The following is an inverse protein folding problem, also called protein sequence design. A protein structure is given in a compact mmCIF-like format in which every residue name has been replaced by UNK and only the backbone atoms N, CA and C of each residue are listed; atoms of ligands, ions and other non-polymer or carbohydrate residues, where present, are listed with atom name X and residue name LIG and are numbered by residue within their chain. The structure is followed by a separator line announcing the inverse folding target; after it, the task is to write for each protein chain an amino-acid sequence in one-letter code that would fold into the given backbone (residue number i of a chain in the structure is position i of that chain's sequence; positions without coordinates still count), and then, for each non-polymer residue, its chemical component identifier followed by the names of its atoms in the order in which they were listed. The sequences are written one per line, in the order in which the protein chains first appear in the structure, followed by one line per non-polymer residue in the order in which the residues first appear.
data_IF_263218673391
#
_entry.id   IF_263218673391
#
_cell.length_a   1.000
_cell.length_b   1.000
_cell.length_c   1.000
_cell.angle_alpha   90.00
_cell.angle_beta   90.00
_cell.angle_gamma   90.00
#
_symmetry.space_group_name_H-M   'P 1'
#
loop_
_entity.id
_entity.type
_entity.pdbx_description
1 polymer ?
#
# COMPACT_ATOMS: atom_id res chain seq x y z
N UNK A 1 -19.78 -1.51 82.65
CA UNK A 1 -19.16 -2.26 81.48
C UNK A 1 -19.09 -1.78 80.32
N UNK A 2 -17.96 -1.34 80.19
CA UNK A 2 -17.16 0.17 79.20
C UNK A 2 -16.60 -0.79 78.35
N UNK A 3 -16.91 -0.81 76.99
CA UNK A 3 -16.29 -1.27 75.36
C UNK A 3 -15.37 -0.39 74.92
N UNK A 4 -14.17 -0.24 75.43
CA UNK A 4 -13.05 0.27 74.20
C UNK A 4 -12.87 0.25 73.41
N UNK A 5 -12.87 0.92 72.41
CA UNK A 5 -12.98 0.99 70.76
C UNK A 5 -11.42 0.94 70.58
N UNK A 6 -10.84 -0.10 70.14
CA UNK A 6 -8.92 0.39 70.31
C UNK A 6 -8.90 0.81 68.27
N UNK A 7 -8.72 2.25 68.20
CA UNK A 7 -8.15 2.80 67.06
C UNK A 7 -6.98 2.16 66.56
N UNK A 8 -6.78 1.50 65.57
CA UNK A 8 -5.80 1.41 64.39
C UNK A 8 -4.96 2.05 64.30
N UNK A 9 -3.82 2.30 64.14
CA UNK A 9 -2.79 3.03 63.96
C UNK A 9 -3.07 3.91 62.27
N UNK A 10 -2.79 5.07 62.22
CA UNK A 10 -2.73 6.00 60.82
C UNK A 10 -1.68 5.41 60.11
N UNK A 11 -1.84 4.94 58.86
CA UNK A 11 -0.56 4.76 57.72
C UNK A 11 -0.04 5.57 57.48
N UNK A 12 1.20 6.16 57.94
CA UNK A 12 1.23 7.30 57.06
C UNK A 12 1.81 7.12 55.87
N UNK A 13 1.71 8.78 54.86
CA UNK A 13 1.22 8.64 53.54
C UNK A 13 2.48 8.05 52.80
N UNK A 14 2.84 7.14 51.69
CA UNK A 14 3.97 6.99 51.17
C UNK A 14 4.44 7.84 50.63
N UNK A 15 5.51 8.57 50.89
CA UNK A 15 6.54 9.39 49.61
C UNK A 15 6.33 8.88 48.05
N UNK A 16 5.22 8.98 47.28
CA UNK A 16 5.77 8.66 45.67
C UNK A 16 6.99 9.24 45.38
N UNK A 17 7.56 7.81 45.43
CA UNK A 17 9.32 7.51 44.83
C UNK A 17 8.68 8.12 42.97
N UNK A 18 9.90 9.16 42.56
CA UNK A 18 9.79 9.90 41.65
C UNK A 18 10.38 8.25 40.51
N UNK A 19 9.33 8.05 39.45
CA UNK A 19 9.44 7.95 38.24
C UNK A 19 10.90 7.31 37.86
N UNK A 20 11.53 6.52 38.91
CA UNK A 20 12.52 5.72 38.62
C UNK A 20 12.11 4.22 37.86
N UNK A 21 12.99 3.88 36.47
CA UNK A 21 12.18 2.32 36.17
C UNK A 21 12.67 1.48 37.15
N UNK A 22 11.21 1.04 37.79
CA UNK A 22 11.66 -0.74 38.65
C UNK A 22 12.09 -1.32 37.85
N UNK A 23 12.87 -2.05 38.03
CA UNK A 23 13.33 -3.47 37.31
C UNK A 23 12.83 -4.40 38.32
N UNK A 24 11.92 -5.30 37.68
CA UNK A 24 11.28 -6.61 38.40
C UNK A 24 12.09 -8.04 38.06
N UNK A 25 13.06 -8.54 39.07
CA UNK A 25 13.62 -9.46 39.30
C UNK A 25 12.98 -10.72 38.05
N UNK A 26 11.30 -10.75 38.45
CA UNK A 26 10.54 -12.10 37.87
C UNK A 26 10.10 -11.51 36.59
N UNK A 27 10.47 -10.86 35.96
CA UNK A 27 10.68 -9.95 34.64
C UNK A 27 11.81 -10.37 34.00
N UNK A 28 11.60 -11.99 32.77
CA UNK A 28 12.97 -12.39 32.53
C UNK A 28 12.79 -11.30 30.82
N UNK A 29 13.16 -9.95 31.05
CA UNK A 29 13.98 -9.31 30.30
C UNK A 29 15.51 -9.79 30.49
N UNK A 30 15.90 -10.60 29.71
CA UNK A 30 16.93 -11.48 29.06
C UNK A 30 17.49 -10.24 28.41
N UNK A 31 18.35 -9.56 29.20
CA UNK A 31 19.64 -8.63 29.16
C UNK A 31 20.60 -9.49 27.86
N UNK A 32 19.81 -9.50 26.80
CA UNK A 32 21.01 -9.81 26.31
C UNK A 32 22.18 -9.35 25.72
N UNK A 33 23.09 -9.34 25.66
CA UNK A 33 24.20 -8.37 25.41
C UNK A 33 23.58 -8.13 23.85
N UNK A 34 24.35 -6.68 23.40
CA UNK A 34 24.08 -6.57 21.85
C UNK A 34 25.32 -7.38 21.24
N UNK A 35 26.02 -8.17 21.59
CA UNK A 35 27.00 -9.24 20.72
C UNK A 35 25.84 -10.40 20.67
N UNK A 36 25.23 -10.72 21.81
CA UNK A 36 24.65 -12.09 21.45
C UNK A 36 23.19 -11.75 20.57
N UNK A 37 22.46 -10.10 20.84
CA UNK A 37 21.86 -9.81 19.68
C UNK A 37 22.47 -9.95 18.15
N UNK A 38 23.44 -9.35 17.98
CA UNK A 38 23.82 -9.36 17.01
C UNK A 38 24.10 -11.23 16.40
N UNK A 39 24.71 -11.70 17.07
CA UNK A 39 25.27 -13.37 16.77
C UNK A 39 24.00 -14.06 16.57
N UNK A 40 22.58 -13.68 17.36
CA UNK A 40 21.44 -14.66 17.19
C UNK A 40 20.87 -13.75 15.99
N UNK A 41 20.70 -12.47 15.19
CA UNK A 41 20.27 -12.33 14.11
C UNK A 41 21.50 -12.50 13.28
N UNK A 42 22.85 -12.42 13.12
CA UNK A 42 23.39 -13.22 12.11
C UNK A 42 22.96 -14.80 12.11
N UNK A 43 22.80 -15.77 12.83
CA UNK A 43 22.26 -16.78 12.97
C UNK A 43 21.07 -17.35 12.22
N UNK A 44 20.14 -16.18 12.51
CA UNK A 44 18.67 -16.07 11.78
C UNK A 44 18.88 -15.96 10.14
N UNK A 45 19.57 -15.31 9.48
CA UNK A 45 20.37 -15.13 8.76
C UNK A 45 20.60 -16.12 7.51
N UNK A 46 21.86 -17.04 8.52
CA UNK A 46 22.62 -18.14 7.75
C UNK A 46 21.23 -19.25 7.90
N UNK A 47 20.40 -19.50 8.78
CA UNK A 47 19.16 -20.23 8.77
C UNK A 47 18.05 -19.67 7.15
N UNK A 48 17.75 -18.75 7.44
CA UNK A 48 17.07 -17.88 6.52
C UNK A 48 17.79 -18.18 4.89
N UNK A 49 18.89 -18.08 4.67
CA UNK A 49 19.73 -18.58 3.36
C UNK A 49 19.52 -20.03 3.04
N UNK A 50 19.73 -20.80 4.30
CA UNK A 50 19.83 -22.26 4.19
C UNK A 50 18.32 -23.12 3.69
N UNK A 51 17.61 -22.33 4.51
CA UNK A 51 16.02 -22.84 4.33
C UNK A 51 15.80 -22.31 3.00
N UNK A 52 16.21 -21.14 2.89
CA UNK A 52 15.44 -20.21 1.13
C UNK A 52 14.41 -19.51 1.66
N UNK A 53 14.36 -19.29 2.86
CA UNK A 53 13.21 -18.57 3.33
C UNK A 53 13.42 -16.78 2.74
N UNK A 54 11.68 -17.04 2.43
CA UNK A 54 11.86 -15.40 1.87
C UNK A 54 11.68 -14.50 2.99
N UNK A 55 11.97 -13.27 2.67
CA UNK A 55 12.28 -12.09 3.90
C UNK A 55 12.13 -11.16 3.10
N UNK A 56 11.33 -9.68 3.68
CA UNK A 56 10.81 -8.89 3.56
C UNK A 56 11.60 -7.65 3.99
N UNK A 57 11.72 -6.86 3.29
CA UNK A 57 12.16 -5.25 3.82
C UNK A 57 11.86 -4.19 2.94
N UNK A 58 12.27 -3.33 3.22
CA UNK A 58 12.07 -1.65 2.59
C UNK A 58 12.95 -1.67 1.56
N UNK A 59 13.02 -1.33 0.38
CA UNK A 59 14.36 -0.65 -0.70
C UNK A 59 14.73 0.60 0.19
N UNK A 60 15.34 0.63 0.66
CA UNK A 60 16.12 1.98 1.75
C UNK A 60 16.83 2.91 0.29
N UNK A 61 17.06 2.12 -0.82
CA UNK A 61 18.39 2.97 -1.57
C UNK A 61 18.98 2.01 -2.52
N UNK A 62 19.23 3.10 -3.58
CA UNK A 62 20.41 2.53 -4.90
C UNK A 62 21.39 3.01 -4.40
N UNK A 63 22.73 1.83 -4.32
CA UNK A 63 24.14 2.38 -4.96
C UNK A 63 24.77 2.08 -5.87
N UNK A 64 26.04 2.69 -6.31
CA UNK A 64 26.77 1.56 -7.62
C UNK A 64 28.00 0.99 -6.79
N UNK A 65 28.10 -0.35 -7.32
CA UNK A 65 29.67 -0.69 -6.99
C UNK A 65 30.94 -0.24 -7.30
N UNK A 66 32.05 0.06 -6.49
CA UNK A 66 32.93 0.65 -6.51
C UNK A 66 33.96 0.38 -7.91
N UNK A 67 33.73 -0.60 -8.38
CA UNK A 67 34.74 -1.42 -9.37
C UNK A 67 34.03 -1.89 -11.15
N UNK A 68 33.09 -2.34 -10.78
CA UNK A 68 31.79 -1.97 -12.06
C UNK A 68 30.77 -1.53 -12.16
N UNK A 69 30.84 0.19 -11.36
CA UNK A 69 29.50 0.75 -11.66
C UNK A 69 28.23 0.58 -11.10
N UNK A 70 28.21 -0.81 -11.68
CA UNK A 70 26.83 -1.75 -11.76
C UNK A 70 25.68 -1.04 -10.35
N UNK A 71 24.80 -0.87 -10.54
CA UNK A 71 23.69 -0.78 -9.55
C UNK A 71 22.94 -1.66 -8.77
N UNK A 72 23.28 -1.30 -7.64
CA UNK A 72 22.74 -2.37 -6.58
C UNK A 72 21.52 -1.78 -5.86
N UNK A 73 20.40 -2.31 -5.60
CA UNK A 73 19.55 -2.25 -4.49
C UNK A 73 20.04 -2.89 -2.97
N UNK A 74 19.91 -1.35 -2.27
CA UNK A 74 20.11 -1.78 -0.86
C UNK A 74 18.67 -1.75 0.26
N UNK A 75 18.73 -3.21 0.90
CA UNK A 75 17.79 -2.74 2.18
C UNK A 75 18.29 -3.56 3.73
N UNK A 76 17.40 -3.59 4.96
CA UNK A 76 18.03 -3.73 5.75
C UNK A 76 17.34 -5.16 6.15
N UNK A 77 17.80 -6.03 6.93
CA UNK A 77 17.42 -7.28 7.91
C UNK A 77 17.82 -7.30 9.30
N UNK A 78 17.55 -6.99 10.58
CA UNK A 78 17.84 -7.27 11.42
C UNK A 78 19.85 -6.31 11.95
N UNK A 79 19.51 -4.95 11.22
CA UNK A 79 20.93 -4.26 10.92
C UNK A 79 21.77 -4.69 10.26
N UNK A 80 21.82 -5.89 9.44
CA UNK A 80 22.56 -6.10 8.61
C UNK A 80 22.28 -5.53 7.27
N UNK A 81 23.33 -4.74 6.39
CA UNK A 81 22.75 -4.28 4.83
C UNK A 81 23.18 -5.84 3.95
N UNK A 82 21.66 -5.58 3.37
CA UNK A 82 21.93 -6.58 2.23
C UNK A 82 21.83 -5.80 0.76
N UNK A 83 22.63 -6.33 -0.08
CA UNK A 83 22.23 -5.80 -1.68
C UNK A 83 21.86 -6.82 -2.27
N UNK A 84 21.50 -6.08 -3.41
CA UNK A 84 20.29 -7.03 -4.10
C UNK A 84 20.59 -5.91 -6.07
N UNK A 85 21.52 -6.71 -6.31
CA UNK A 85 21.66 -6.26 -8.10
C UNK A 85 20.17 -6.16 -8.82
N UNK A 86 20.76 -4.88 -9.40
CA UNK A 86 19.88 -4.44 -10.24
C UNK A 86 19.13 -5.65 -10.67
N UNK A 87 20.19 -6.35 -11.93
CA UNK A 87 19.50 -8.28 -12.54
C UNK A 87 19.25 -8.85 -11.53
N UNK A 88 18.55 -9.18 -10.18
CA UNK A 88 18.05 -10.08 -9.10
C UNK A 88 17.05 -8.64 -9.02
N UNK A 89 16.84 -7.69 -8.85
CA UNK A 89 16.23 -6.63 -7.87
C UNK A 89 14.78 -6.43 -8.78
N UNK A 90 15.34 -6.42 -10.92
CA UNK A 90 13.89 -6.48 -11.53
C UNK A 90 14.49 -6.95 -13.04
N UNK A 91 13.12 -7.64 -13.68
CA UNK A 91 13.49 -8.52 -14.79
C UNK A 91 13.25 -7.76 -15.93
N UNK A 92 14.45 -7.04 -16.60
CA UNK A 92 13.76 -6.10 -17.78
C UNK A 92 14.00 -7.26 -18.90
N UNK A 93 12.25 -7.30 -19.94
CA UNK A 93 12.27 -8.22 -20.62
C UNK A 93 13.07 -8.66 -22.43
N UNK A 94 13.86 -7.04 -22.30
CA UNK A 94 14.76 -6.62 -23.22
C UNK A 94 15.81 -6.05 -23.00
N UNK A 95 17.20 -6.51 -22.82
CA UNK A 95 18.50 -6.14 -22.63
C UNK A 95 19.12 -5.70 -23.20
N UNK A 96 18.70 -4.88 -24.43
CA UNK A 96 18.97 -4.18 -25.11
C UNK A 96 19.61 -2.52 -24.67
N UNK A 97 20.59 -2.03 -25.45
CA UNK A 97 21.30 -0.94 -25.07
C UNK A 97 20.62 -0.04 -23.80
N UNK A 98 21.30 0.85 -23.16
CA UNK A 98 20.61 1.66 -21.94
C UNK A 98 20.24 0.79 -20.79
N UNK A 99 20.52 -0.69 -20.66
CA UNK A 99 19.87 -1.42 -19.51
C UNK A 99 20.34 -0.52 -18.04
N UNK A 100 21.76 -0.08 -17.77
CA UNK A 100 21.84 0.58 -16.73
C UNK A 100 21.17 1.80 -16.19
N UNK A 101 20.68 2.98 -17.21
CA UNK A 101 19.95 4.21 -16.54
C UNK A 101 18.46 3.47 -16.76
N UNK A 102 17.90 2.23 -17.08
CA UNK A 102 16.67 1.94 -17.03
C UNK A 102 16.43 1.24 -15.82
N UNK A 103 17.57 0.69 -15.39
CA UNK A 103 17.75 0.50 -14.09
C UNK A 103 17.77 1.44 -12.64
N UNK A 104 18.51 2.17 -13.08
CA UNK A 104 18.65 3.07 -12.20
C UNK A 104 17.19 4.22 -12.11
N UNK A 105 16.56 4.25 -13.18
CA UNK A 105 15.20 5.14 -13.34
C UNK A 105 13.89 4.05 -12.50
N UNK A 106 13.93 2.46 -12.76
CA UNK A 106 12.66 1.76 -12.27
C UNK A 106 13.39 1.81 -10.66
N UNK A 107 14.40 1.55 -10.29
CA UNK A 107 15.26 1.34 -8.89
C UNK A 107 14.53 2.60 -8.07
N UNK A 108 15.34 4.06 -8.78
CA UNK A 108 14.04 4.70 -8.06
C UNK A 108 13.57 5.52 -7.63
N UNK A 109 12.73 4.87 -8.66
CA UNK A 109 10.67 5.04 -8.47
C UNK A 109 10.40 3.97 -7.48
N UNK A 110 11.18 2.78 -7.02
CA UNK A 110 10.70 2.31 -6.12
C UNK A 110 11.32 1.95 -4.39
N UNK A 111 12.18 3.14 -4.29
CA UNK A 111 13.36 3.51 -2.97
C UNK A 111 11.36 3.48 -2.17
N UNK A 112 11.87 2.98 -1.00
CA UNK A 112 10.61 3.13 -0.20
C UNK A 112 9.40 1.76 -0.02
N UNK A 113 9.83 1.46 -1.08
CA UNK A 113 9.05 -0.35 -1.59
C UNK A 113 9.43 -1.00 -0.48
N UNK A 114 8.24 -1.42 -0.19
CA UNK A 114 8.24 -3.26 0.75
C UNK A 114 8.32 -4.17 -0.19
N UNK A 115 9.61 -4.78 -0.58
CA UNK A 115 9.82 -6.02 -1.55
C UNK A 115 10.05 -7.59 -0.64
N UNK A 116 9.72 -8.28 -1.27
CA UNK A 116 10.21 -9.78 -0.98
C UNK A 116 11.44 -10.28 -1.58
N UNK A 117 12.25 -10.58 -0.30
CA UNK A 117 13.73 -11.37 -1.67
C UNK A 117 14.02 -12.44 -0.98
N UNK A 118 15.17 -13.42 -1.38
CA UNK A 118 15.65 -14.41 -0.54
C UNK A 118 17.19 -14.44 -0.92
N UNK A 119 18.13 -14.77 0.34
CA UNK A 119 19.66 -14.77 -0.09
C UNK A 119 19.62 -15.73 -0.34
N UNK A 120 20.94 -15.22 -1.37
CA UNK A 120 21.03 -16.32 -2.46
C UNK A 120 22.80 -16.32 -2.51
N UNK A 121 23.28 -15.56 -1.67
CA UNK A 121 24.61 -15.26 -1.23
C UNK A 121 24.83 -14.69 -0.06
N UNK A 122 25.92 -15.88 0.79
CA UNK A 122 26.36 -15.13 2.32
C UNK A 122 27.99 -15.25 2.33
N UNK A 123 28.96 -13.93 2.57
CA UNK A 123 30.19 -13.99 2.68
C UNK A 123 30.24 -14.01 4.28
N UNK A 124 30.63 -14.87 5.34
CA UNK A 124 30.95 -14.89 6.73
C UNK A 124 32.10 -13.79 6.64
N UNK A 125 33.09 -13.53 5.67
CA UNK A 125 34.38 -12.68 6.55
C UNK A 125 33.54 -11.27 6.12
N UNK A 126 33.28 -10.46 5.84
CA UNK A 126 32.75 -9.47 5.26
C UNK A 126 31.77 -9.18 5.67
N UNK A 127 30.95 -10.14 6.26
CA UNK A 127 29.24 -10.06 6.68
C UNK A 127 28.39 -9.22 5.37
N UNK A 128 28.79 -9.77 4.21
CA UNK A 128 28.02 -9.23 2.94
C UNK A 128 27.16 -10.04 2.72
N UNK A 129 25.26 -9.80 2.41
CA UNK A 129 24.52 -10.31 1.81
C UNK A 129 23.90 -10.08 0.79
N UNK A 130 24.13 -11.01 -0.14
CA UNK A 130 23.57 -10.88 -1.42
C UNK A 130 21.97 -11.68 -1.81
N UNK A 131 20.81 -10.37 -1.92
CA UNK A 131 19.74 -11.67 -2.34
C UNK A 131 19.04 -11.34 -3.36
N UNK A 132 17.94 -11.71 -3.67
CA UNK A 132 17.29 -11.87 -5.43
C UNK A 132 15.98 -11.39 -4.75
N UNK A 133 14.53 -10.45 -5.50
CA UNK A 133 13.91 -10.47 -5.29
C UNK A 133 13.42 -11.18 -6.59
N UNK A 134 13.82 -11.56 -8.02
CA UNK A 134 13.32 -12.03 -8.80
C UNK A 134 12.86 -13.88 -8.06
N UNK A 135 13.90 -14.00 -7.31
CA UNK A 135 13.31 -15.71 -7.12
C UNK A 135 12.57 -15.58 -6.12
N UNK A 136 12.55 -14.89 -5.05
CA UNK A 136 11.24 -14.56 -3.64
C UNK A 136 10.17 -14.04 -4.53
N UNK A 137 10.16 -13.80 -5.63
CA UNK A 137 8.84 -13.29 -6.78
C UNK A 137 8.12 -14.71 -7.37
N UNK A 138 9.27 -15.53 -7.88
CA UNK A 138 8.70 -16.50 -8.36
C UNK A 138 8.84 -17.58 -7.79
N UNK A 139 8.94 -17.72 -6.40
CA UNK A 139 8.68 -18.72 -5.73
C UNK A 139 7.13 -18.25 -4.83
N UNK A 140 7.14 -17.11 -4.66
CA UNK A 140 5.46 -16.75 -4.37
C UNK A 140 4.45 -16.65 -5.22
N UNK A 141 4.78 -16.78 -6.88
CA UNK A 141 4.10 -16.80 -7.69
C UNK A 141 3.32 -18.21 -8.11
N UNK A 142 4.73 -19.02 -7.60
CA UNK A 142 4.34 -20.30 -7.71
C UNK A 142 3.01 -20.80 -7.09
N UNK A 143 3.56 -20.29 -5.46
CA UNK A 143 2.74 -20.63 -4.31
C UNK A 143 0.98 -20.42 -4.10
N UNK A 144 0.88 -19.15 -4.90
CA UNK A 144 0.08 -18.51 -4.84
C UNK A 144 -1.10 -18.13 -5.91
N UNK A 145 -0.31 -18.76 -7.55
CA UNK A 145 -0.82 -18.54 -8.49
C UNK A 145 -0.94 -19.74 -9.43
N UNK A 146 0.03 -20.73 -9.05
CA UNK A 146 -0.26 -22.21 -9.88
C UNK A 146 -0.64 -23.56 -9.11
N UNK A 147 0.48 -23.24 -7.69
CA UNK A 147 -0.26 -24.27 -6.64
C UNK A 147 -1.69 -24.34 -6.56
N UNK A 148 -2.18 -25.90 -6.34
CA UNK A 148 -3.82 -25.90 -5.79
C UNK A 148 -3.55 -26.65 -4.79
N UNK A 149 -4.67 -25.58 -3.69
CA UNK A 149 -5.46 -26.50 -2.29
C UNK A 149 -5.71 -27.90 -2.80
N UNK A 150 -5.60 -28.66 -1.53
CA UNK A 150 -6.31 -30.14 -1.11
C UNK A 150 -7.17 -29.96 -2.02
N UNK A 151 -8.36 -29.19 -2.49
CA UNK A 151 -9.67 -29.09 -3.11
C UNK A 151 -9.59 -29.27 -4.55
N UNK A 152 -8.53 -28.61 -4.99
CA UNK A 152 -7.98 -28.45 -6.18
C UNK A 152 -7.96 -26.45 -7.23
N UNK A 153 -8.18 -25.90 -6.18
CA UNK A 153 -8.62 -24.84 -6.09
C UNK A 153 -7.45 -23.84 -5.94
N UNK A 154 -6.95 -22.66 -6.81
CA UNK A 154 -5.96 -21.83 -6.78
C UNK A 154 -6.08 -21.04 -5.37
N UNK A 155 -4.77 -20.51 -4.78
CA UNK A 155 -5.35 -19.37 -3.71
C UNK A 155 -5.89 -18.01 -3.99
N UNK A 156 -5.25 -17.58 -5.58
CA UNK A 156 -5.63 -16.57 -6.33
C UNK A 156 -6.78 -16.53 -7.14
N UNK A 157 -7.47 -16.43 -7.60
CA UNK A 157 -8.65 -16.49 -8.81
C UNK A 157 -9.01 -14.86 -8.64
N UNK A 158 -9.35 -14.99 -10.39
CA UNK A 158 -10.63 -13.83 -10.69
C UNK A 158 -11.59 -13.44 -9.88
N UNK A 159 -11.65 -11.86 -9.61
CA UNK A 159 -12.37 -11.37 -8.38
C UNK A 159 -12.15 -11.77 -7.02
N UNK A 160 -11.01 -12.31 -6.71
CA UNK A 160 -10.38 -12.58 -5.62
C UNK A 160 -9.78 -11.33 -4.78
N UNK A 161 -10.38 -10.74 -3.57
CA UNK A 161 -9.86 -9.67 -2.96
C UNK A 161 -8.49 -10.00 -2.56
N UNK A 162 -7.37 -9.85 -2.51
CA UNK A 162 -6.39 -9.16 -2.19
C UNK A 162 -5.56 -8.04 -1.70
N UNK A 163 -4.83 -8.11 -0.54
CA UNK A 163 -3.96 -7.16 -0.37
C UNK A 163 -2.93 -7.04 -1.41
N UNK A 164 -2.47 -5.57 -2.05
CA UNK A 164 -1.19 -5.66 -2.69
C UNK A 164 0.24 -4.51 -2.19
N UNK A 165 1.17 -4.43 -2.29
CA UNK A 165 2.42 -3.24 -2.30
C UNK A 165 2.81 -2.73 -3.35
N UNK A 166 2.10 -1.25 -3.53
CA UNK A 166 2.48 -0.57 -4.15
C UNK A 166 4.47 -0.35 -4.17
N UNK A 167 4.62 -0.94 -5.19
CA UNK A 167 5.73 -0.56 -5.36
C UNK A 167 6.47 0.43 -6.30
N UNK A 168 6.00 1.09 -7.24
CA UNK A 168 6.50 2.39 -8.03
C UNK A 168 4.03 3.46 -8.15
N UNK A 169 4.97 4.57 -8.22
CA UNK A 169 3.53 5.58 -8.19
C UNK A 169 4.23 6.60 -9.37
N UNK A 170 3.56 7.21 -10.19
CA UNK A 170 3.68 7.79 -11.14
C UNK A 170 2.01 8.73 -11.70
N UNK A 171 2.25 10.13 -12.32
CA UNK A 171 0.94 10.34 -12.11
C UNK A 171 0.31 10.21 -12.38
N UNK A 172 -0.05 9.26 -13.33
CA UNK A 172 -1.05 8.63 -13.89
C UNK A 172 -1.37 7.03 -14.17
N UNK A 173 -0.56 6.19 -13.14
CA UNK A 173 -0.52 5.09 -12.84
C UNK A 173 0.06 4.82 -11.44
N UNK A 174 -0.22 3.33 -10.77
CA UNK A 174 0.20 2.71 -9.76
C UNK A 174 0.48 1.34 -10.22
N UNK A 175 2.50 1.24 -10.05
CA UNK A 175 2.52 -0.23 -10.00
C UNK A 175 2.03 -0.99 -8.54
N UNK A 176 1.78 -1.86 -8.87
CA UNK A 176 1.67 -2.80 -7.55
C UNK A 176 2.00 -3.97 -7.73
N UNK A 177 2.89 -4.70 -7.06
CA UNK A 177 3.17 -6.49 -6.85
C UNK A 177 1.96 -6.92 -5.89
N UNK A 178 1.69 -8.43 -6.22
CA UNK A 178 0.17 -9.31 -5.61
C UNK A 178 1.25 -10.75 -5.77
N UNK A 179 1.90 -10.84 -4.16
CA UNK A 179 2.21 -12.38 -4.45
C UNK A 179 3.57 -12.46 -5.25
N UNK A 180 4.34 -11.42 -5.66
CA UNK A 180 5.68 -11.76 -6.49
C UNK A 180 4.84 -11.38 -7.74
N UNK A 181 3.48 -11.12 -8.50
CA UNK A 181 3.59 -11.04 -9.63
C UNK A 181 3.05 -8.86 -9.93
N UNK A 182 3.69 -8.68 -10.74
CA UNK A 182 3.32 -7.39 -10.69
C UNK A 182 2.54 -6.78 -12.18
N UNK A 183 1.46 -5.65 -11.44
CA UNK A 183 0.69 -5.12 -12.66
C UNK A 183 0.53 -3.39 -12.63
N UNK A 184 0.34 -2.43 -13.48
CA UNK A 184 -0.03 -1.35 -13.53
C UNK A 184 -1.63 -0.81 -13.27
N UNK A 185 -1.57 -0.66 -12.86
CA UNK A 185 -3.61 0.38 -12.23
C UNK A 185 -3.42 1.44 -12.99
N UNK A 186 -4.09 1.64 -13.80
CA UNK A 186 -4.63 2.79 -14.57
C UNK A 186 -5.44 3.62 -13.57
N UNK A 187 -5.92 4.89 -13.90
CA UNK A 187 -6.19 6.18 -12.70
C UNK A 187 -7.92 5.73 -12.84
N UNK A 188 -8.48 4.99 -14.14
CA UNK A 188 -9.86 4.85 -13.91
C UNK A 188 -10.10 3.34 -13.01
N UNK A 189 -9.20 2.89 -12.61
CA UNK A 189 -8.98 1.39 -11.61
C UNK A 189 -8.75 1.58 -10.60
N UNK A 190 -8.18 2.68 -10.01
CA UNK A 190 -7.27 3.52 -9.05
C UNK A 190 -8.73 3.67 -7.92
N UNK A 191 -9.63 4.52 -8.08
CA UNK A 191 -10.47 5.02 -7.32
C UNK A 191 -11.92 5.31 -7.96
N UNK A 192 -13.26 5.60 -7.53
CA UNK A 192 -14.32 6.21 -7.34
C UNK A 192 -14.30 7.21 -7.83
N UNK A 193 -14.16 7.95 -7.52
CA UNK A 193 -13.20 9.49 -7.12
C UNK A 193 -12.47 9.90 -8.22
N UNK A 194 -12.55 11.39 -9.07
CA UNK A 194 -11.90 11.65 -10.08
C UNK A 194 -11.07 12.19 -8.96
N UNK A 195 -9.46 11.49 -9.86
CA UNK A 195 -7.51 11.82 -9.22
C UNK A 195 -7.41 12.91 -10.44
N UNK A 196 -6.99 13.92 -9.64
CA UNK A 196 -5.74 14.38 -11.04
C UNK A 196 -4.52 14.31 -10.89
N UNK A 197 -3.69 14.14 -9.96
CA UNK A 197 -2.58 13.19 -8.97
C UNK A 197 -2.72 12.02 -8.62
N UNK A 198 -2.30 10.98 -9.18
CA UNK A 198 -2.31 9.96 -8.57
C UNK A 198 -1.15 10.27 -7.03
N UNK A 199 0.05 10.62 -7.35
CA UNK A 199 0.72 10.70 -5.97
C UNK A 199 0.53 11.57 -4.87
N UNK A 200 -1.19 12.77 -5.12
CA UNK A 200 -1.74 13.07 -3.85
C UNK A 200 -2.11 12.16 -2.80
N UNK A 201 -2.87 10.70 -3.65
CA UNK A 201 -3.40 9.79 -2.85
C UNK A 201 -2.58 8.66 -2.45
N UNK A 202 -1.61 7.98 -3.34
CA UNK A 202 -1.25 6.75 -3.28
C UNK A 202 0.56 7.29 -3.32
N UNK A 203 1.08 7.06 -2.10
CA UNK A 203 2.91 6.50 -1.90
C UNK A 203 3.41 5.38 -1.75
N UNK A 204 4.53 5.37 -2.71
CA UNK A 204 5.64 3.97 -2.52
C UNK A 204 5.74 3.26 -1.10
N UNK A 205 5.63 1.93 -0.96
CA UNK A 205 5.46 1.44 0.46
C UNK A 205 4.07 1.46 0.94
N UNK A 206 3.19 1.65 0.55
CA UNK A 206 1.69 1.66 0.86
C UNK A 206 1.07 0.08 0.71
N UNK A 207 0.26 -0.23 1.50
CA UNK A 207 -0.77 -1.54 1.10
C UNK A 207 -1.86 -1.04 0.51
N UNK A 208 -2.61 -1.74 -0.61
CA UNK A 208 -3.88 -1.47 -0.78
C UNK A 208 -4.89 -2.39 -0.75
N UNK A 209 -5.64 -2.36 -0.85
CA UNK A 209 -6.45 -4.14 -1.05
C UNK A 209 -7.15 -3.58 -2.55
N UNK A 210 -6.86 -4.65 -3.40
CA UNK A 210 -7.01 -4.61 -4.84
C UNK A 210 -8.35 -5.96 -4.65
N UNK A 211 -8.95 -5.79 -5.97
CA UNK A 211 -10.01 -7.13 -6.65
C UNK A 211 -8.91 -7.62 -8.13
N UNK A 212 -9.05 -8.72 -8.17
CA UNK A 212 -8.16 -9.33 -9.35
C UNK A 212 -9.14 -9.37 -10.21
N UNK A 213 -8.98 -8.65 -11.69
CA UNK A 213 -10.21 -8.44 -12.46
C UNK A 213 -9.37 -9.86 -14.23
N UNK A 214 -8.60 -10.07 -14.32
CA UNK A 214 -8.18 -11.03 -15.17
C UNK A 214 -6.93 -11.16 -14.76
N UNK A 215 -6.53 -13.04 -15.13
CA UNK A 215 -5.36 -13.60 -14.55
C UNK A 215 -4.70 -14.39 -16.18
N UNK A 216 -4.07 -13.69 -17.16
CA UNK A 216 -3.62 -14.76 -18.26
C UNK A 216 -2.25 -15.33 -17.88
N UNK A 217 -1.82 -16.63 -19.35
CA UNK A 217 -0.25 -17.19 -18.66
C UNK A 217 -0.26 -17.87 -17.61
N UNK A 218 -1.46 -18.56 -16.68
CA UNK A 218 -1.99 -19.47 -15.81
C UNK A 218 -1.34 -20.87 -16.16
N UNK A 219 -1.82 -21.19 -17.38
CA UNK A 219 -1.99 -22.71 -18.27
C UNK A 219 -0.60 -22.88 -19.26
N UNK A 220 -0.10 -22.20 -20.13
CA UNK A 220 0.99 -22.56 -20.84
C UNK A 220 2.29 -21.65 -20.05
N UNK A 221 3.20 -22.64 -20.58
CA UNK A 221 4.56 -22.53 -19.63
C UNK A 221 5.33 -21.51 -20.60
N UNK A 222 4.96 -21.10 -22.11
CA UNK A 222 5.35 -20.07 -23.06
C UNK A 222 4.67 -18.40 -22.95
N UNK A 223 3.82 -18.38 -22.15
CA UNK A 223 2.96 -17.27 -21.92
C UNK A 223 3.86 -16.31 -20.42
N UNK A 224 4.24 -15.56 -20.36
CA UNK A 224 4.48 -14.92 -18.75
C UNK A 224 2.97 -14.70 -17.98
N UNK A 225 3.10 -15.03 -16.50
CA UNK A 225 2.15 -14.05 -15.65
C UNK A 225 1.84 -12.91 -15.90
N UNK A 226 0.62 -12.84 -16.42
CA UNK A 226 0.40 -11.36 -16.03
C UNK A 226 -1.23 -11.49 -15.86
N UNK A 227 -1.17 -10.15 -14.67
CA UNK A 227 -2.25 -10.47 -13.86
C UNK A 227 -3.08 -8.49 -14.61
N UNK A 228 -4.37 -8.51 -14.36
CA UNK A 228 -5.14 -7.06 -13.82
C UNK A 228 -5.99 -7.01 -12.67
N UNK A 229 -5.72 -5.97 -12.51
CA UNK A 229 -6.16 -5.63 -10.92
C UNK A 229 -6.52 -4.02 -10.93
N UNK A 230 -7.67 -4.09 -9.98
CA UNK A 230 -8.37 -2.68 -9.68
C UNK A 230 -9.24 -2.35 -7.74
N UNK A 231 -8.00 -1.34 -7.55
CA UNK A 231 -8.43 -0.81 -6.04
C UNK A 231 -10.09 -0.54 -6.27
N UNK A 232 -10.43 -0.01 -6.92
CA UNK A 232 -11.69 0.68 -7.42
C UNK A 232 -12.83 -0.28 -7.26
N UNK A 233 -12.43 -1.30 -8.01
CA UNK A 233 -13.36 -2.56 -7.55
C UNK A 233 -13.48 -3.77 -6.40
N UNK A 234 -12.12 -3.49 -5.48
CA UNK A 234 -12.16 -3.60 -3.98
C UNK A 234 -13.05 -2.91 -3.01
N UNK A 235 -13.34 -1.25 -3.65
CA UNK A 235 -14.01 -0.29 -2.31
C UNK A 235 -15.13 -0.14 -3.05
N UNK A 236 -16.13 -1.59 -3.75
CA UNK A 236 -17.20 -1.14 -4.71
C UNK A 236 -18.55 -1.46 -3.69
N UNK A 237 -18.64 -1.70 -2.41
CA UNK A 237 -19.41 -2.82 -1.66
C UNK A 237 -19.40 -0.87 -1.01
N UNK A 238 -19.04 -0.19 -0.89
CA UNK A 238 -18.89 1.08 0.22
C UNK A 238 -19.56 1.96 -0.61
N UNK A 239 -19.72 1.87 -1.99
CA UNK A 239 -19.91 2.96 -2.83
C UNK A 239 -21.27 2.94 -3.18
N UNK A 240 -21.56 1.25 -3.20
CA UNK A 240 -23.08 0.54 -3.66
C UNK A 240 -24.29 1.40 -2.30
N UNK A 241 -23.12 1.06 -1.34
CA UNK A 241 -24.04 1.43 0.19
C UNK A 241 -24.42 3.01 0.01
N UNK A 242 -23.30 3.46 -0.38
CA UNK A 242 -24.07 5.28 -0.42
C UNK A 242 -24.71 5.54 -1.08
N UNK A 243 -24.94 5.19 -2.41
CA UNK A 243 -25.68 5.27 -3.64
C UNK A 243 -27.29 4.49 -2.88
N UNK A 244 -27.52 3.63 -2.27
CA UNK A 244 -28.48 3.13 -1.63
C UNK A 244 -28.92 4.05 -0.58
N UNK A 245 -28.46 4.40 0.09
CA UNK A 245 -29.24 5.41 0.81
C UNK A 245 -29.65 7.09 -0.17
N UNK A 246 -29.45 7.08 -0.89
CA UNK A 246 -29.85 8.39 -2.01
C UNK A 246 -31.18 8.12 -2.53
N UNK A 247 -31.85 8.90 -2.69
CA UNK A 247 -32.99 9.07 -3.65
C UNK A 247 -33.22 10.16 -4.67
N UNK A 248 -34.25 10.30 -6.05
CA UNK A 248 -34.23 11.52 -6.76
C UNK A 248 -34.48 12.21 -6.03
N UNK A 249 -34.99 13.47 -5.95
CA UNK A 249 -35.03 14.52 -5.17
C UNK A 249 -34.51 14.93 -4.44
N UNK A 250 -33.70 14.29 -4.16
CA UNK A 250 -33.49 14.35 -2.43
C UNK A 250 -31.61 15.73 -2.87
N UNK A 251 -31.78 16.60 -1.66
CA UNK A 251 -30.69 17.87 -1.86
C UNK A 251 -29.38 17.01 -0.62
N UNK A 252 -28.49 17.61 -1.58
CA UNK A 252 -27.18 17.49 -0.64
C UNK A 252 -26.57 18.85 -0.88
N UNK A 253 -25.47 18.95 -0.05
CA UNK A 253 -24.65 20.08 0.10
C UNK A 253 -22.79 19.59 -0.88
N UNK A 254 -22.12 19.90 -1.44
CA UNK A 254 -21.35 19.32 -1.90
C UNK A 254 -20.09 20.30 -2.66
N UNK A 255 -19.03 20.20 -2.73
CA UNK A 255 -17.96 20.82 -3.37
C UNK A 255 -17.64 20.45 -4.71
N UNK A 256 -17.53 21.66 -5.17
CA UNK A 256 -17.16 21.50 -6.90
C UNK A 256 -15.66 20.90 -7.04
N UNK A 257 -15.29 19.92 -7.03
CA UNK A 257 -13.89 19.56 -7.37
C UNK A 257 -13.27 19.86 -8.72
N UNK A 258 -13.64 19.84 -9.27
CA UNK A 258 -13.36 20.16 -11.09
C UNK A 258 -14.25 20.55 -11.77
N UNK A 259 -13.91 21.10 -13.23
CA UNK A 259 -15.16 21.69 -14.01
C UNK A 259 -14.26 21.22 -15.71
N UNK A 260 -14.76 19.96 -15.99
CA UNK A 260 -14.53 19.59 -17.90
C UNK A 260 -15.40 19.69 -18.66
N UNK A 261 -15.16 20.27 -19.63
CA UNK A 261 -15.91 20.68 -20.79
C UNK A 261 -17.74 20.96 -20.51
N UNK A 262 -17.41 22.11 -19.79
CA UNK A 262 -18.71 22.18 -18.99
C UNK A 262 -19.67 21.40 -18.10
N UNK A 263 -19.18 19.92 -17.55
CA UNK A 263 -19.32 18.99 -16.57
C UNK A 263 -18.89 20.01 -15.42
N UNK A 264 -19.67 20.02 -14.61
CA UNK A 264 -18.91 19.67 -13.06
C UNK A 264 -18.90 18.81 -12.38
N UNK A 265 -17.67 18.09 -11.52
CA UNK A 265 -17.40 16.85 -10.83
C UNK A 265 -17.61 17.66 -9.65
N UNK A 266 -18.67 17.13 -8.93
CA UNK A 266 -18.69 17.54 -7.22
C UNK A 266 -18.54 15.89 -6.43
N UNK A 267 -17.78 16.42 -5.14
CA UNK A 267 -17.98 15.38 -4.16
C UNK A 267 -19.05 16.14 -3.06
N UNK A 268 -20.08 14.86 -2.83
CA UNK A 268 -21.29 15.10 -1.92
C UNK A 268 -20.98 14.90 -0.48
N UNK A 269 -21.69 15.71 0.28
CA UNK A 269 -21.16 15.53 2.25
C UNK A 269 -21.45 13.99 2.53
N UNK A 270 -22.12 12.96 1.63
CA UNK A 270 -21.98 12.04 2.13
C UNK A 270 -21.10 11.27 1.82
N UNK A 271 -20.03 11.81 0.99
CA UNK A 271 -18.69 11.28 0.17
C UNK A 271 -19.61 10.35 -1.04
N UNK A 272 -20.59 10.69 -1.72
CA UNK A 272 -21.09 9.93 -2.67
C UNK A 272 -20.33 11.03 -4.10
N UNK A 273 -20.15 10.54 -5.33
CA UNK A 273 -19.48 11.28 -6.42
C UNK A 273 -20.61 11.98 -7.44
N UNK A 274 -20.65 13.23 -7.82
CA UNK A 274 -21.63 13.45 -8.76
C UNK A 274 -21.60 14.49 -9.66
N UNK A 275 -22.37 14.61 -10.43
CA UNK A 275 -22.38 15.36 -11.84
C UNK A 275 -23.02 16.10 -12.29
N UNK A 276 -22.80 17.30 -12.92
CA UNK A 276 -24.06 18.01 -12.95
C UNK A 276 -23.79 18.58 -14.55
N UNK A 277 -24.30 18.94 -15.41
CA UNK A 277 -24.03 19.65 -16.59
C UNK A 277 -24.94 21.06 -16.90
N UNK A 278 -25.71 21.41 -15.60
CA UNK A 278 -26.26 22.76 -15.62
C UNK A 278 -26.48 23.04 -14.10
N UNK A 279 -26.27 24.48 -13.71
CA UNK A 279 -26.26 25.12 -12.73
C UNK A 279 -27.56 26.48 -13.23
N UNK A 280 -28.57 26.32 -12.33
CA UNK A 280 -29.31 27.63 -11.59
C UNK A 280 -28.95 28.67 -11.19
N UNK A 281 -27.49 28.42 -10.98
CA UNK A 281 -26.76 29.88 -9.89
C UNK A 281 -26.83 30.89 -11.03
N UNK A 282 -27.06 32.45 -10.52
CA UNK A 282 -26.50 33.52 -10.83
C UNK A 282 -25.52 34.06 -11.33
N UNK A 283 -24.33 33.45 -10.18
CA UNK A 283 -22.82 33.64 -10.81
C UNK A 283 -22.67 32.37 -11.25
N UNK A 284 -21.48 32.24 -11.55
CA UNK A 284 -20.66 31.22 -12.12
C UNK A 284 -20.26 29.96 -11.17
N UNK A 285 -20.49 28.93 -11.07
CA UNK A 285 -19.69 27.95 -10.23
C UNK A 285 -18.45 27.97 -10.55
N UNK A 286 -17.48 27.82 -9.22
CA UNK A 286 -15.92 27.44 -9.64
C UNK A 286 -15.65 26.31 -8.83
N UNK A 287 -13.65 26.42 -8.93
CA UNK A 287 -13.26 24.83 -8.35
C UNK A 287 -13.16 25.74 -6.84
N UNK A 288 -13.64 24.55 -6.21
CA UNK A 288 -14.18 24.32 -4.80
C UNK A 288 -15.12 25.03 -4.08
N UNK A 289 -15.86 25.56 -4.72
CA UNK A 289 -17.04 26.19 -4.19
C UNK A 289 -17.89 24.91 -3.28
N UNK A 290 -18.86 25.75 -2.64
CA UNK A 290 -19.47 24.50 -1.79
C UNK A 290 -21.14 25.01 -2.26
N UNK A 291 -21.40 23.99 -2.61
CA UNK A 291 -22.94 23.71 -3.53
C UNK A 291 -24.07 23.63 -2.87
N UNK A 292 -24.92 23.54 -3.19
CA UNK A 292 -26.66 22.45 -3.14
C UNK A 292 -26.82 21.93 -4.56
N UNK A 293 -27.41 20.76 -4.27
CA UNK A 293 -27.00 20.06 -5.14
C UNK A 293 -28.09 18.96 -4.99
N UNK A 294 -29.20 18.74 -6.12
CA UNK A 294 -30.48 18.25 -6.34
C UNK A 294 -30.23 16.87 -7.27
N UNK A 295 -30.67 15.55 -6.62
CA UNK A 295 -30.26 14.49 -7.06
C UNK A 295 -31.60 14.10 -8.22
N UNK A 296 -31.10 14.04 -9.36
CA UNK A 296 -32.01 13.48 -10.78
C UNK A 296 -31.61 12.31 -11.26
N UNK A 297 -31.11 11.77 -11.30
CA UNK A 297 -31.11 10.22 -11.30
C UNK A 297 -29.73 9.73 -10.30
N UNK A 298 -29.49 8.14 -10.28
CA UNK A 298 -28.58 7.55 -10.26
C UNK A 298 -27.63 6.55 -10.87
N UNK A 299 -26.81 6.57 -11.38
CA UNK A 299 -26.21 5.66 -12.31
C UNK A 299 -25.14 4.65 -11.47
N UNK A 300 -25.73 3.50 -11.35
CA UNK A 300 -25.21 2.42 -10.83
C UNK A 300 -24.09 2.28 -11.30
N UNK A 301 -23.88 1.89 -12.57
CA UNK A 301 -23.43 1.33 -12.98
C UNK A 301 -21.90 2.16 -13.29
N UNK A 302 -21.68 3.79 -13.35
CA UNK A 302 -21.22 4.40 -13.15
C UNK A 302 -20.68 4.76 -11.54
N UNK A 303 -21.30 4.50 -10.36
CA UNK A 303 -21.23 4.60 -9.28
C UNK A 303 -21.50 6.20 -8.83
N UNK A 304 -22.22 6.86 -9.71
CA UNK A 304 -22.18 8.23 -9.80
C UNK A 304 -23.65 8.64 -9.97
N UNK A 305 -24.24 10.37 -9.14
CA UNK A 305 -25.41 10.81 -9.07
C UNK A 305 -25.23 11.88 -10.38
N UNK A 306 -26.47 11.93 -11.29
CA UNK A 306 -26.65 13.23 -11.73
C UNK A 306 -27.40 13.60 -11.29
N UNK A 307 -26.96 14.94 -11.18
CA UNK A 307 -27.76 16.48 -10.74
C UNK A 307 -27.74 17.27 -10.87
N UNK A 308 -28.81 18.76 -10.86
CA UNK A 308 -28.32 19.98 -10.76
C UNK A 308 -27.72 21.04 -9.63
N UNK A 309 -26.82 21.67 -10.22
CA UNK A 309 -26.64 22.71 -8.73
C UNK A 309 -27.52 23.97 -8.85
N UNK A 310 -28.46 23.88 -7.52
CA UNK A 310 -29.29 25.13 -7.40
C UNK A 310 -28.75 26.16 -6.74
N UNK A 311 -27.71 26.27 -6.19
CA UNK A 311 -27.49 27.69 -5.39
C UNK A 311 -25.69 27.29 -4.89
N UNK A 312 -25.01 28.02 -4.87
CA UNK A 312 -23.96 28.16 -4.47
C UNK A 312 -24.00 28.96 -2.51
N UNK A 313 -23.71 28.05 -2.10
CA UNK A 313 -23.63 27.60 -0.28
C UNK A 313 -22.72 29.07 -0.18
N UNK A 314 -20.98 28.29 -0.60
CA UNK A 314 -20.18 28.77 0.19
C UNK A 314 -19.15 29.47 -0.89
N UNK A 315 -18.75 30.12 -1.47
CA UNK A 315 -17.67 30.32 -2.38
C UNK A 315 -16.16 30.73 -1.86
N UNK A 316 -15.29 29.73 -2.94
CA UNK A 316 -13.63 29.42 -2.15
C UNK A 316 -13.69 30.88 -2.45
N UNK A 317 -12.56 31.14 -1.04
CA UNK A 317 -11.91 32.26 -0.65
C UNK A 317 -10.83 32.22 -1.93
N UNK A 318 -10.85 33.90 -2.75
CA UNK A 318 -10.14 34.11 -3.97
C UNK A 318 -8.25 34.35 -3.10
#
# INVERSE_FOLDING_TARGET
MSNEIKTLPQEKPVKKLDNLPVLFVDKNEEVISEKEQQETNWHEIKNAYITKRILTGNLVGMEKTPHDNHIIGVTYYNGYKIIIPASELIDLANKEVDTEIRYQKIISSMVGAEISYMIIALDNNSQTLVASRLRANARNRQTFFFDKDDKGKYKIYENSLVEARIIGVSYNAVRVEIFGAECTIQPSELSWDWITDVSEKFSVGDRVMVRITEIHGRGDKNEPLSIGASIRLAEDSKQTELLKNMSPGSLYTGQVLDIRKGTYLIKLSNGANALSHSSHCRKPVMRSDTIAFVVNSIDNSKKTVNGSIIRIVKSAKR
#
